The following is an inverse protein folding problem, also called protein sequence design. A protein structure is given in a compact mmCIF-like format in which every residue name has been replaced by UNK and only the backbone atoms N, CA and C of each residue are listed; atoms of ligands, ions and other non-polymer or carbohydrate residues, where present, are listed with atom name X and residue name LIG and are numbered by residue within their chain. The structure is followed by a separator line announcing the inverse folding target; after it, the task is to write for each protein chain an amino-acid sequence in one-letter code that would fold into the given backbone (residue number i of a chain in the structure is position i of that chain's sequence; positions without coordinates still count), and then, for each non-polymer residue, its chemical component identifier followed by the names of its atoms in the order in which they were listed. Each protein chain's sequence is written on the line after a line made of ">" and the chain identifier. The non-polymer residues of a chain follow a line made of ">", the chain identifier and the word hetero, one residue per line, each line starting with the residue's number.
data_IF_935203389902
#
_entry.id   IF_935203389902
#
_cell.length_a   1.000
_cell.length_b   1.000
_cell.length_c   1.000
_cell.angle_alpha   90.00
_cell.angle_beta   90.00
_cell.angle_gamma   90.00
#
_symmetry.space_group_name_H-M   'P 1'
#
loop_
_entity.id
_entity.type
_entity.pdbx_description
1 polymer ?
#
# COMPACT_ATOMS: atom_id res chain seq x y z
N UNK A 1 -28.47 31.58 36.17
CA UNK A 1 -27.18 32.24 35.77
C UNK A 1 -25.68 31.67 36.78
N UNK A 2 -25.00 30.75 36.47
CA UNK A 2 -23.46 30.09 36.09
C UNK A 2 -22.96 29.91 35.33
N UNK A 3 -22.01 30.54 34.30
CA UNK A 3 -21.43 30.31 33.63
C UNK A 3 -20.30 29.10 33.83
N UNK A 4 -19.79 28.84 32.10
CA UNK A 4 -17.96 28.23 32.50
C UNK A 4 -17.66 26.45 32.22
N UNK A 5 -17.21 26.39 31.05
CA UNK A 5 -16.30 25.28 30.65
C UNK A 5 -16.76 24.56 29.62
N UNK A 6 -16.60 24.78 28.47
CA UNK A 6 -15.08 24.77 27.68
C UNK A 6 -14.23 23.15 27.49
N UNK A 7 -14.44 22.94 26.45
CA UNK A 7 -13.28 21.99 26.17
C UNK A 7 -13.58 20.44 26.24
N UNK A 8 -14.14 19.52 24.81
CA UNK A 8 -12.47 19.41 24.65
C UNK A 8 -12.34 19.26 22.54
N UNK A 9 -11.58 19.53 22.17
CA UNK A 9 -11.55 19.45 20.77
C UNK A 9 -10.89 17.81 20.17
N UNK A 10 -10.65 17.53 19.32
CA UNK A 10 -9.65 16.63 18.62
C UNK A 10 -10.07 15.30 19.20
N UNK A 11 -11.55 14.51 18.49
CA UNK A 11 -11.58 13.19 18.13
C UNK A 11 -10.36 13.33 16.67
N UNK A 12 -9.23 13.53 16.97
CA UNK A 12 -8.10 13.16 15.76
C UNK A 12 -7.90 11.60 15.70
N UNK A 13 -8.87 10.82 14.94
CA UNK A 13 -9.03 9.36 14.65
C UNK A 13 -7.55 8.69 14.70
N UNK A 14 -7.26 7.62 15.32
CA UNK A 14 -5.47 7.29 15.71
C UNK A 14 -5.62 6.25 14.53
N UNK A 15 -6.42 6.56 13.47
CA UNK A 15 -6.24 5.18 12.80
C UNK A 15 -5.36 5.35 11.25
N UNK A 16 -5.04 6.56 10.78
CA UNK A 16 -4.16 6.73 9.78
C UNK A 16 -2.78 6.51 9.62
N UNK A 17 -2.19 6.51 11.07
CA UNK A 17 -0.67 6.60 11.38
C UNK A 17 -0.06 5.12 11.31
N UNK A 18 -1.25 4.11 11.90
CA UNK A 18 -0.48 3.18 12.20
C UNK A 18 -0.22 1.84 10.97
N UNK A 19 -0.71 1.98 9.81
CA UNK A 19 -0.32 1.09 9.13
C UNK A 19 0.82 1.09 8.23
N UNK A 20 1.40 2.26 8.29
CA UNK A 20 2.90 2.66 7.67
C UNK A 20 3.96 1.80 7.55
N UNK A 21 3.78 0.73 8.10
CA UNK A 21 4.54 -0.15 8.13
C UNK A 21 4.35 -1.75 7.50
N UNK A 22 3.16 -1.80 6.95
CA UNK A 22 2.66 -2.84 6.20
C UNK A 22 2.95 -2.70 4.68
N UNK A 23 3.73 -3.98 4.55
CA UNK A 23 4.44 -3.38 3.09
C UNK A 23 3.10 -3.40 1.80
N UNK A 24 2.15 -3.42 1.94
CA UNK A 24 1.00 -2.92 0.80
C UNK A 24 0.69 -1.35 1.12
N UNK A 25 0.62 -1.09 2.02
CA UNK A 25 0.96 0.72 2.24
C UNK A 25 1.85 1.65 1.99
N UNK A 26 3.19 0.92 1.33
CA UNK A 26 4.27 1.95 0.89
C UNK A 26 3.80 2.09 -0.48
N UNK A 27 4.49 3.21 -0.30
CA UNK A 27 4.41 3.86 -1.89
C UNK A 27 5.38 2.74 -2.71
N UNK A 28 4.78 2.70 -3.95
CA UNK A 28 6.01 2.13 -5.02
C UNK A 28 7.07 3.06 -5.27
N UNK A 29 8.62 3.00 -4.93
CA UNK A 29 9.31 4.25 -5.53
C UNK A 29 8.86 4.52 -6.93
N UNK A 30 9.17 3.13 -7.67
CA UNK A 30 9.27 3.18 -9.09
C UNK A 30 7.64 4.50 -10.02
N UNK A 31 6.75 4.32 -9.19
CA UNK A 31 5.63 5.20 -9.72
C UNK A 31 5.82 7.09 -8.88
N UNK A 32 7.09 7.02 -8.74
CA UNK A 32 6.68 8.54 -7.65
C UNK A 32 6.38 9.99 -8.72
N UNK A 33 6.13 10.00 -10.02
CA UNK A 33 5.89 9.92 -11.11
C UNK A 33 5.13 9.96 -11.78
N UNK A 34 3.76 8.46 -11.34
CA UNK A 34 3.17 8.15 -11.64
C UNK A 34 2.11 9.10 -13.20
N UNK A 35 2.05 10.47 -12.76
CA UNK A 35 1.10 11.34 -13.30
C UNK A 35 1.40 11.73 -14.50
N UNK A 36 3.12 11.69 -14.35
CA UNK A 36 3.60 12.28 -15.42
C UNK A 36 3.93 11.62 -16.79
N UNK A 37 3.92 9.90 -16.66
CA UNK A 37 4.39 8.89 -17.80
C UNK A 37 3.51 9.54 -18.77
N UNK A 38 3.76 8.92 -19.76
CA UNK A 38 3.13 8.24 -21.50
C UNK A 38 2.20 7.22 -20.81
N UNK A 39 1.33 7.03 -21.77
CA UNK A 39 0.42 5.58 -21.88
C UNK A 39 1.44 4.50 -22.05
N UNK A 40 2.49 4.30 -23.15
CA UNK A 40 3.29 3.38 -23.10
C UNK A 40 4.06 3.08 -22.29
N UNK A 41 4.88 3.99 -21.06
CA UNK A 41 5.86 4.26 -20.00
C UNK A 41 4.60 3.79 -18.71
N UNK A 42 3.61 3.66 -18.40
CA UNK A 42 2.67 3.39 -17.80
C UNK A 42 2.25 1.53 -17.57
N UNK A 43 1.97 1.57 -19.07
CA UNK A 43 2.12 -0.18 -19.75
C UNK A 43 3.28 -0.73 -19.26
N UNK A 44 4.27 -0.01 -19.40
CA UNK A 44 5.63 -0.81 -19.45
C UNK A 44 5.98 -0.92 -17.79
N UNK A 45 5.51 -0.19 -16.60
CA UNK A 45 5.57 0.30 -15.38
C UNK A 45 4.73 -1.18 -14.39
N UNK A 46 4.03 -1.10 -15.42
CA UNK A 46 2.39 -2.47 -15.17
C UNK A 46 3.42 -3.64 -15.34
N UNK A 47 3.80 -3.83 -16.53
CA UNK A 47 3.83 -5.23 -16.43
C UNK A 47 5.15 -5.77 -15.79
N UNK A 48 6.53 -4.78 -15.39
CA UNK A 48 7.51 -5.07 -14.52
C UNK A 48 7.01 -4.58 -13.36
N UNK A 49 5.97 -4.56 -12.88
CA UNK A 49 5.26 -4.70 -11.20
C UNK A 49 4.94 -6.66 -11.37
N UNK A 50 4.06 -6.61 -12.34
CA UNK A 50 2.83 -7.86 -12.28
C UNK A 50 4.21 -9.15 -12.71
N UNK A 51 5.15 -8.56 -13.31
CA UNK A 51 6.37 -9.67 -12.92
C UNK A 51 7.14 -10.38 -11.79
N UNK A 52 7.21 -9.16 -11.00
CA UNK A 52 7.51 -9.51 -9.53
C UNK A 52 6.58 -10.16 -8.47
N UNK A 53 4.92 -9.99 -9.14
CA UNK A 53 3.85 -11.43 -8.55
C UNK A 53 4.47 -12.32 -8.66
N UNK A 54 5.21 -12.57 -10.17
CA UNK A 54 5.03 -14.06 -11.15
C UNK A 54 6.11 -14.84 -10.29
N UNK A 55 7.35 -13.75 -10.07
CA UNK A 55 8.32 -14.23 -9.59
C UNK A 55 8.13 -15.01 -8.06
N UNK A 56 7.57 -13.95 -6.92
CA UNK A 56 6.98 -14.31 -5.33
C UNK A 56 6.08 -15.26 -5.55
N UNK A 57 5.25 -15.90 -6.50
CA UNK A 57 4.84 -17.00 -6.68
C UNK A 57 5.27 -18.27 -6.66
N UNK A 58 6.67 -18.23 -7.78
CA UNK A 58 7.72 -18.71 -8.66
C UNK A 58 8.26 -19.36 -7.12
N UNK A 59 8.80 -18.26 -6.10
CA UNK A 59 9.88 -18.71 -4.93
C UNK A 59 8.66 -19.27 -3.78
N UNK A 60 7.48 -19.16 -4.03
CA UNK A 60 7.02 -19.54 -2.60
C UNK A 60 6.35 -21.12 -3.32
N UNK A 61 6.68 -21.38 -4.55
CA UNK A 61 5.86 -22.88 -5.50
C UNK A 61 5.67 -24.47 -4.38
N UNK A 62 6.72 -24.72 -3.23
CA UNK A 62 6.61 -25.80 -2.97
C UNK A 62 5.97 -25.68 -1.67
N UNK A 63 5.79 -24.44 -1.11
CA UNK A 63 4.82 -24.49 0.30
C UNK A 63 3.15 -24.64 -0.75
N UNK A 64 3.19 -23.57 -1.99
CA UNK A 64 1.50 -24.13 -2.64
C UNK A 64 1.85 -24.75 -2.96
N UNK A 65 2.37 -25.71 -3.29
CA UNK A 65 2.29 -27.29 -3.43
C UNK A 65 1.58 -27.96 -2.32
N UNK A 66 2.12 -27.98 -1.52
CA UNK A 66 2.09 -28.92 -0.26
C UNK A 66 0.49 -28.28 0.40
N UNK A 67 0.20 -27.02 0.58
CA UNK A 67 -1.01 -26.70 0.83
C UNK A 67 -2.16 -27.25 -0.28
N UNK A 68 -2.06 -27.67 -1.51
CA UNK A 68 -3.13 -28.60 -2.55
C UNK A 68 -3.04 -29.69 -2.30
N UNK A 69 -2.19 -30.77 -1.71
CA UNK A 69 -2.51 -31.57 -1.73
C UNK A 69 -3.24 -32.17 -0.24
#
# INVERSE_FOLDING_TARGET
>A
MTAGQSSDASQNSPTLSTRGHLLTEQVNPASDRLDQLSALELVDLFNQEDQRTIEAIAANRDALAEAIE
#
